data_IF_858962696263
#
_entry.id   IF_858962696263
#
_cell.length_a   1.000
_cell.length_b   1.000
_cell.length_c   1.000
_cell.angle_alpha   90.00
_cell.angle_beta   90.00
_cell.angle_gamma   90.00
#
_symmetry.space_group_name_H-M   'P 1'
#
loop_
_entity.id
_entity.type
_entity.pdbx_description
1 polymer ?
#
# COMPACT_ATOMS: atom_id res chain seq x y z
N UNK A 1 -0.90 -16.34 -23.34
CA UNK A 1 -0.35 -15.23 -21.86
C UNK A 1 -1.91 -14.15 -22.49
N UNK A 2 -2.02 -14.33 -20.65
CA UNK A 2 -3.01 -13.81 -19.89
C UNK A 2 -2.39 -12.24 -20.15
N UNK A 3 -3.04 -11.59 -20.68
CA UNK A 3 -2.27 -9.53 -20.11
C UNK A 3 -2.63 -9.71 -19.10
N UNK A 4 -1.07 -9.37 -18.63
CA UNK A 4 -0.68 -8.81 -17.03
C UNK A 4 -1.52 -7.80 -17.34
N UNK A 5 -2.94 -7.91 -16.08
CA UNK A 5 -3.27 -6.68 -15.91
C UNK A 5 -2.78 -5.76 -14.85
N UNK A 6 -1.97 -4.17 -15.50
CA UNK A 6 -0.85 -3.85 -14.98
C UNK A 6 -1.83 -3.29 -13.40
N UNK A 7 -1.17 -3.49 -12.27
CA UNK A 7 -1.33 -3.12 -11.19
C UNK A 7 -0.86 -1.99 -10.49
N UNK A 8 -1.74 -1.65 -9.39
CA UNK A 8 -0.74 -0.31 -8.32
C UNK A 8 -1.37 -1.08 -6.98
N UNK A 9 -0.26 -0.61 -6.18
CA UNK A 9 -0.74 -0.23 -4.66
C UNK A 9 -1.27 0.87 -4.22
N UNK A 10 -2.51 0.79 -3.70
CA UNK A 10 -2.97 2.09 -2.80
C UNK A 10 -2.67 1.87 -1.92
N UNK A 11 -2.37 2.88 -1.14
CA UNK A 11 -1.99 3.52 0.50
C UNK A 11 -3.20 4.77 0.71
N UNK A 12 -3.79 4.59 1.49
CA UNK A 12 -4.99 5.45 1.67
C UNK A 12 -4.44 6.02 3.53
N UNK A 13 -4.13 7.30 3.64
CA UNK A 13 -4.56 7.77 5.02
C UNK A 13 -5.24 8.39 5.87
N UNK A 14 -5.00 9.33 6.76
CA UNK A 14 -5.95 9.06 7.74
C UNK A 14 -6.79 10.39 7.79
N UNK A 15 -6.35 10.93 7.12
CA UNK A 15 -6.99 12.23 6.19
C UNK A 15 -7.78 12.25 4.78
N UNK A 16 -7.46 10.81 4.60
CA UNK A 16 -8.33 10.77 3.29
C UNK A 16 -7.59 10.48 2.18
N UNK A 17 -6.56 11.34 2.20
CA UNK A 17 -5.46 11.21 0.67
C UNK A 17 -4.92 9.83 0.32
N UNK A 18 -4.70 9.51 -0.72
CA UNK A 18 -4.56 8.10 -1.52
C UNK A 18 -2.70 8.68 -2.54
N UNK A 19 -1.91 7.87 -1.74
CA UNK A 19 -0.98 7.06 -2.69
C UNK A 19 -0.57 6.37 -3.65
N UNK A 20 -0.32 5.68 -4.97
CA UNK A 20 0.41 5.11 -5.35
C UNK A 20 1.29 4.22 -5.47
N UNK A 21 1.76 2.79 -5.46
CA UNK A 21 2.88 2.75 -5.89
C UNK A 21 2.70 1.63 -6.81
N UNK A 22 3.71 1.74 -7.70
CA UNK A 22 4.19 -0.26 -8.50
C UNK A 22 4.17 -1.78 -7.79
N UNK A 23 4.52 -1.20 -6.60
CA UNK A 23 4.76 -2.48 -6.43
C UNK A 23 4.56 -2.46 -4.36
N UNK A 24 4.16 -3.57 -3.87
CA UNK A 24 4.53 -3.18 -1.83
C UNK A 24 5.69 -3.12 -1.58
N UNK A 25 6.61 -3.27 -2.57
CA UNK A 25 7.98 -3.00 -1.32
C UNK A 25 8.04 -1.31 -1.24
N UNK A 26 7.73 -0.57 -2.29
CA UNK A 26 7.96 0.73 -2.60
C UNK A 26 6.73 1.26 -1.62
N UNK A 27 5.99 0.62 -1.45
CA UNK A 27 4.97 1.11 -0.65
C UNK A 27 5.54 1.16 0.66
N UNK A 28 5.95 -0.27 0.91
CA UNK A 28 6.15 -0.17 2.20
C UNK A 28 7.49 1.03 2.91
N UNK A 29 8.64 1.00 2.01
CA UNK A 29 9.45 1.72 2.28
C UNK A 29 9.13 3.54 2.26
N UNK A 30 8.31 3.77 1.48
CA UNK A 30 7.01 5.20 1.30
C UNK A 30 6.79 5.37 3.24
N UNK A 31 5.77 4.54 3.30
CA UNK A 31 5.38 3.93 4.80
C UNK A 31 6.01 4.10 6.22
N UNK A 32 7.11 3.96 5.88
CA UNK A 32 7.99 3.81 6.67
C UNK A 32 8.63 5.35 7.13
N UNK A 33 9.51 5.45 6.03
CA UNK A 33 9.74 6.90 5.69
C UNK A 33 8.86 8.20 6.04
N UNK A 34 7.16 8.06 5.62
CA UNK A 34 6.71 9.12 5.94
C UNK A 34 5.94 9.07 7.55
N UNK A 35 6.65 7.71 8.18
CA UNK A 35 5.41 7.76 9.41
C UNK A 35 5.64 8.67 10.34
N UNK A 36 6.88 9.59 10.53
CA UNK A 36 6.26 10.57 11.64
C UNK A 36 5.73 11.81 11.31
N UNK A 37 5.67 12.20 9.97
CA UNK A 37 4.80 13.03 9.03
C UNK A 37 3.33 12.96 9.10
N UNK A 38 3.25 11.59 8.56
CA UNK A 38 1.74 11.27 8.46
C UNK A 38 0.76 10.68 9.17
N UNK A 39 1.95 9.92 10.02
CA UNK A 39 1.21 8.53 10.35
C UNK A 39 1.18 7.25 10.26
N UNK A 40 0.69 6.59 10.88
CA UNK A 40 -0.10 5.28 9.95
C UNK A 40 -0.76 5.44 8.92
N UNK A 41 -0.90 4.45 7.97
CA UNK A 41 -1.96 4.33 6.70
C UNK A 41 -3.04 3.65 7.41
N UNK A 42 -4.36 4.04 6.89
CA UNK A 42 -5.50 3.24 7.57
C UNK A 42 -6.19 2.18 6.75
N UNK A 43 -5.45 1.94 5.39
CA UNK A 43 -5.90 1.11 4.52
C UNK A 43 -4.74 1.07 3.14
N UNK A 44 -4.34 -0.35 2.69
CA UNK A 44 -3.74 -0.31 1.50
C UNK A 44 -4.59 -1.83 0.93
N UNK A 45 -4.28 -1.88 -0.40
CA UNK A 45 -4.67 -2.17 -1.64
C UNK A 45 -4.22 -2.66 -2.60
N UNK A 46 -4.56 -4.14 -3.21
CA UNK A 46 -3.95 -4.14 -4.79
C UNK A 46 -4.77 -3.30 -5.71
N UNK A 47 -5.03 -2.91 -7.03
CA UNK A 47 -5.19 -1.91 -7.46
C UNK A 47 -5.30 -2.66 -9.27
N UNK A 48 -5.92 -2.70 -10.08
CA UNK A 48 -5.72 -2.66 -11.62
C UNK A 48 -5.75 -1.19 -12.21
N UNK A 49 -5.57 -0.85 -13.04
CA UNK A 49 -5.67 0.36 -13.75
C UNK A 49 -6.58 0.57 -13.98
N UNK A 50 -7.76 -0.40 -14.37
CA UNK A 50 -9.55 0.29 -14.32
C UNK A 50 -9.93 0.40 -12.89
N UNK A 51 -8.85 0.84 -11.68
CA UNK A 51 -9.48 1.58 -10.64
C UNK A 51 -10.20 -0.11 -10.31
N UNK A 52 -9.82 -0.93 -10.57
CA UNK A 52 -10.92 -2.27 -9.75
C UNK A 52 -9.94 -2.95 -8.87
N UNK A 53 -10.16 -2.23 -7.47
CA UNK A 53 -9.72 -3.22 -6.34
C UNK A 53 -9.72 -4.76 -6.29
N UNK A 54 -8.69 -5.28 -6.23
CA UNK A 54 -8.60 -6.56 -6.31
C UNK A 54 -8.12 -7.85 -4.77
N UNK A 55 -7.77 -7.31 -3.96
CA UNK A 55 -7.68 -7.18 -2.69
C UNK A 55 -7.28 -6.38 -1.61
N UNK A 56 -7.68 -6.60 -0.57
CA UNK A 56 -6.52 -5.60 0.64
C UNK A 56 -5.30 -6.10 1.24
N UNK A 57 -4.26 -5.30 1.50
CA UNK A 57 -3.46 -5.97 2.52
C UNK A 57 -3.65 -5.90 3.86
N UNK A 58 -2.96 -6.21 4.33
CA UNK A 58 -2.75 -6.04 6.25
C UNK A 58 -1.66 -5.09 6.55
N UNK A 59 -2.28 -4.24 7.16
CA UNK A 59 -0.59 -3.27 7.69
C UNK A 59 -0.42 -3.97 9.29
N UNK A 60 0.82 -4.70 8.57
CA UNK A 60 1.06 -5.77 10.43
C UNK A 60 2.65 -4.70 10.75
N UNK A 61 2.91 -4.50 12.20
CA UNK A 61 4.29 -4.21 12.17
C UNK A 61 4.96 -5.80 12.28
N UNK A 62 6.19 -5.42 12.01
CA UNK A 62 7.44 -6.91 12.03
C UNK A 62 7.94 -6.76 13.43
N UNK A 63 8.72 -7.55 13.63
CA UNK A 63 10.08 -7.64 15.19
C UNK A 63 10.60 -6.59 14.78
N UNK A 64 10.97 -5.81 14.14
CA UNK A 64 11.79 -4.78 14.09
C UNK A 64 10.81 -3.31 14.33
N UNK A 65 9.88 -3.47 14.28
CA UNK A 65 9.02 -2.00 14.44
C UNK A 65 8.96 -1.57 12.52
N UNK A 66 9.03 -2.45 11.98
CA UNK A 66 9.02 -1.83 10.68
C UNK A 66 7.25 -2.60 10.09
N UNK A 67 6.70 -1.34 9.86
CA UNK A 67 5.12 -1.61 8.57
C UNK A 67 5.84 -2.21 7.33
N UNK A 68 4.78 -3.83 7.66
CA UNK A 68 4.82 -4.18 6.42
C UNK A 68 3.27 -4.37 5.89
N UNK A 69 3.42 -4.72 4.42
CA UNK A 69 2.04 -5.27 3.27
C UNK A 69 1.77 -6.72 3.38
N UNK A 70 0.99 -7.11 4.19
CA UNK A 70 0.57 -8.46 4.81
C UNK A 70 -0.39 -8.98 3.61
N UNK A 71 -0.50 -9.97 2.60
CA UNK A 71 -1.45 -10.42 2.65
C UNK A 71 -2.49 -11.23 2.75
#
# INVERSE_FOLDING_TARGET
>A
MRRDCVTQVIVRWSDGEEDNFATPFEAENYINYMLDELGEPIAAWLEDMSGRKKWDYRIVEDEEGTLRLAD
#
